data_IF_123201976257
#
_entry.id   IF_123201976257
#
_cell.length_a   1.000
_cell.length_b   1.000
_cell.length_c   1.000
_cell.angle_alpha   90.00
_cell.angle_beta   90.00
_cell.angle_gamma   90.00
#
_symmetry.space_group_name_H-M   'P 1'
#
loop_
_entity.id
_entity.type
_entity.pdbx_description
1 polymer ?
#
# COMPACT_ATOMS: atom_id res chain seq x y z
N UNK A 1 -37.66 14.74 15.35
CA UNK A 1 -36.45 15.01 15.41
C UNK A 1 -35.14 14.32 15.18
N UNK A 2 -35.11 14.21 14.03
CA UNK A 2 -33.32 13.38 13.60
C UNK A 2 -32.34 14.08 14.40
N UNK A 3 -31.69 13.11 15.09
CA UNK A 3 -31.22 13.99 16.03
C UNK A 3 -29.32 13.44 15.36
N UNK A 4 -28.85 15.21 15.16
CA UNK A 4 -27.77 15.17 14.58
C UNK A 4 -26.73 14.27 15.24
N UNK A 5 -26.74 13.75 16.40
CA UNK A 5 -26.05 12.54 16.90
C UNK A 5 -25.99 11.39 16.32
N UNK A 6 -27.05 10.83 15.76
CA UNK A 6 -28.29 9.67 15.33
C UNK A 6 -27.31 9.90 13.67
N UNK A 7 -26.90 11.06 13.08
CA UNK A 7 -26.45 10.36 11.68
C UNK A 7 -24.69 10.61 11.73
N UNK A 8 -24.37 11.40 12.93
CA UNK A 8 -23.02 10.83 13.02
C UNK A 8 -22.38 9.94 13.79
N UNK A 9 -23.07 9.04 14.93
CA UNK A 9 -22.80 7.53 14.88
C UNK A 9 -23.12 6.56 13.72
N UNK A 10 -23.75 6.50 12.66
CA UNK A 10 -24.05 6.27 11.24
C UNK A 10 -23.05 6.65 10.63
N UNK A 11 -22.72 7.66 9.81
CA UNK A 11 -21.02 8.36 9.26
C UNK A 11 -19.92 7.40 10.26
N UNK A 12 -19.76 7.68 11.31
CA UNK A 12 -18.45 7.14 11.97
C UNK A 12 -18.44 4.96 11.68
N UNK A 13 -19.74 4.28 12.29
CA UNK A 13 -19.89 3.05 11.73
C UNK A 13 -19.82 2.85 10.43
N UNK A 14 -20.21 3.73 9.28
CA UNK A 14 -19.27 3.39 8.20
C UNK A 14 -18.36 3.59 7.41
N UNK A 15 -17.96 4.55 7.88
CA UNK A 15 -16.20 4.78 8.08
C UNK A 15 -14.94 3.89 8.26
N UNK A 16 -15.86 3.20 9.16
CA UNK A 16 -14.71 2.41 10.02
C UNK A 16 -15.05 0.71 9.14
N UNK A 17 -16.33 0.39 8.69
CA UNK A 17 -16.25 -0.72 7.97
C UNK A 17 -15.90 -0.52 6.61
N UNK A 18 -15.55 0.84 5.73
CA UNK A 18 -14.79 0.96 4.99
C UNK A 18 -13.41 0.60 5.21
N UNK A 19 -12.82 1.76 5.92
CA UNK A 19 -11.49 1.36 6.69
C UNK A 19 -11.15 0.05 6.24
N UNK A 20 -12.06 -1.26 7.60
CA UNK A 20 -11.37 -2.64 7.24
C UNK A 20 -11.37 -3.28 6.32
N UNK A 21 -12.44 -3.04 4.93
CA UNK A 21 -12.54 -3.56 3.94
C UNK A 21 -11.45 -3.32 3.04
N UNK A 22 -10.50 -1.70 3.06
CA UNK A 22 -9.57 -1.39 2.10
C UNK A 22 -8.43 -2.05 3.08
N UNK A 23 -8.02 -2.15 4.25
CA UNK A 23 -6.97 -2.87 4.64
C UNK A 23 -7.45 -4.14 4.72
N UNK A 24 -8.46 -5.05 4.54
CA UNK A 24 -8.41 -6.23 4.07
C UNK A 24 -8.00 -6.39 2.97
N UNK A 25 -8.01 -5.52 2.22
CA UNK A 25 -7.92 -5.42 0.22
C UNK A 25 -6.14 -5.67 0.14
N UNK A 26 -5.66 -4.67 0.79
CA UNK A 26 -4.52 -4.23 1.32
C UNK A 26 -3.36 -5.26 1.62
N UNK A 27 -3.86 -6.21 2.66
CA UNK A 27 -3.20 -7.22 3.33
C UNK A 27 -3.83 -8.46 2.12
N UNK A 28 -4.47 -8.54 1.60
CA UNK A 28 -4.56 -9.59 0.36
C UNK A 28 -3.51 -9.28 -0.79
N UNK A 29 -3.46 -7.98 -1.09
CA UNK A 29 -2.38 -7.00 -2.23
C UNK A 29 -1.29 -7.77 -1.96
N UNK A 30 -0.88 -7.77 -0.62
CA UNK A 30 0.67 -7.74 -0.44
C UNK A 30 0.65 -9.64 -0.42
N UNK A 31 -0.26 -9.94 0.16
CA UNK A 31 0.29 -11.76 0.35
C UNK A 31 0.08 -12.35 -1.27
N UNK A 32 -0.31 -12.14 -2.13
CA UNK A 32 -0.80 -12.44 -3.70
C UNK A 32 1.05 -11.97 -4.40
N UNK A 33 0.95 -10.44 -4.52
CA UNK A 33 2.65 -10.04 -4.42
C UNK A 33 4.03 -10.92 -3.96
N UNK A 34 4.08 -11.77 -2.64
CA UNK A 34 4.80 -12.21 -1.94
C UNK A 34 4.88 -13.46 -2.82
N UNK A 35 3.36 -13.89 -3.09
CA UNK A 35 3.32 -15.55 -3.15
C UNK A 35 3.87 -15.47 -4.61
N UNK A 36 3.38 -14.50 -5.57
CA UNK A 36 3.98 -14.09 -6.72
C UNK A 36 5.92 -14.20 -6.86
N UNK A 37 5.93 -13.03 -6.10
CA UNK A 37 7.04 -13.02 -6.11
C UNK A 37 8.18 -14.27 -5.62
N UNK A 38 7.97 -15.01 -4.34
CA UNK A 38 8.44 -16.32 -4.36
C UNK A 38 8.78 -17.34 -5.20
N UNK A 39 7.46 -17.69 -5.85
CA UNK A 39 7.22 -18.31 -7.47
C UNK A 39 8.39 -17.98 -8.12
N UNK A 40 8.57 -16.69 -8.50
CA UNK A 40 9.61 -16.34 -9.26
C UNK A 40 11.11 -16.47 -8.44
N UNK A 41 11.30 -16.43 -7.80
CA UNK A 41 12.95 -16.44 -6.96
C UNK A 41 12.98 -18.10 -7.06
N UNK A 42 12.19 -19.41 -6.69
CA UNK A 42 12.19 -20.30 -6.94
C UNK A 42 12.45 -20.82 -8.28
N UNK A 43 11.65 -20.25 -9.53
CA UNK A 43 11.95 -20.58 -10.59
C UNK A 43 13.54 -19.72 -11.43
N UNK A 44 14.17 -19.44 -10.46
CA UNK A 44 15.53 -19.17 -10.87
C UNK A 44 15.84 -18.00 -11.67
N UNK A 45 14.24 -17.06 -12.11
CA UNK A 45 14.76 -16.06 -13.13
C UNK A 45 14.95 -14.96 -12.50
N UNK A 46 15.74 -14.69 -11.72
CA UNK A 46 16.72 -13.58 -11.46
C UNK A 46 15.81 -12.86 -9.92
N UNK A 47 16.35 -12.46 -9.10
CA UNK A 47 15.62 -11.91 -7.79
C UNK A 47 15.10 -10.66 -8.35
N UNK A 48 15.93 -9.49 -9.49
CA UNK A 48 15.22 -8.28 -9.41
C UNK A 48 14.05 -8.12 -10.29
N UNK A 49 13.05 -9.40 -11.31
CA UNK A 49 11.78 -9.88 -11.31
C UNK A 49 11.12 -10.31 -10.69
N UNK A 50 11.62 -11.28 -9.20
CA UNK A 50 10.93 -10.85 -8.27
C UNK A 50 11.02 -9.63 -7.41
N UNK A 51 11.59 -8.63 -7.25
CA UNK A 51 11.38 -7.60 -6.43
C UNK A 51 10.39 -6.70 -7.45
N UNK A 52 10.49 -6.44 -8.73
CA UNK A 52 9.83 -5.62 -9.61
C UNK A 52 8.44 -6.08 -9.47
N UNK A 53 8.19 -7.48 -9.66
CA UNK A 53 6.51 -7.85 -8.99
C UNK A 53 6.22 -7.91 -8.07
N UNK A 54 7.03 -7.78 -6.73
CA UNK A 54 6.64 -7.53 -5.30
C UNK A 54 6.32 -6.09 -5.39
N UNK A 55 7.44 -5.48 -6.05
CA UNK A 55 7.05 -4.11 -5.56
C UNK A 55 5.85 -3.01 -6.59
N UNK A 56 5.28 -4.07 -7.20
CA UNK A 56 4.13 -3.66 -8.07
C UNK A 56 2.53 -3.83 -7.57
N UNK A 57 3.17 -5.15 -6.79
CA UNK A 57 1.85 -5.76 -5.97
C UNK A 57 1.58 -4.68 -4.79
N UNK A 58 2.62 -4.10 -3.75
CA UNK A 58 3.34 -3.43 -2.93
C UNK A 58 2.47 -2.09 -2.87
N UNK A 59 3.07 -1.35 -4.45
CA UNK A 59 2.20 -0.30 -4.80
C UNK A 59 0.86 -0.23 -4.59
N UNK A 60 0.28 -1.25 -5.10
CA UNK A 60 -1.46 -1.33 -5.09
C UNK A 60 -2.11 -1.93 -3.88
N UNK A 61 -1.36 -2.65 -3.11
CA UNK A 61 -1.88 -2.43 -1.45
C UNK A 61 -2.01 -1.35 -0.70
N UNK A 62 -1.16 0.06 -1.02
CA UNK A 62 -0.42 1.02 -0.37
C UNK A 62 -1.54 2.19 -0.54
N UNK A 63 -1.84 2.22 -1.85
CA UNK A 63 -2.96 2.89 -2.68
C UNK A 63 -4.80 2.39 -1.42
N UNK A 64 -5.16 1.71 -1.65
CA UNK A 64 -5.68 0.93 -0.99
C UNK A 64 -6.02 1.46 0.90
N UNK A 65 -4.36 1.38 1.32
CA UNK A 65 -4.14 1.80 2.92
C UNK A 65 -4.42 2.80 2.63
N UNK A 66 -3.73 3.73 1.72
CA UNK A 66 -3.75 4.99 2.15
C UNK A 66 -5.46 5.82 1.66
N UNK A 67 -5.87 4.63 1.22
CA UNK A 67 -7.59 5.14 1.16
C UNK A 67 -8.10 4.71 2.16
N UNK A 68 -7.62 3.82 3.40
CA UNK A 68 -8.44 3.68 4.39
C UNK A 68 -8.12 5.22 5.00
N UNK A 69 -7.02 5.03 5.19
CA UNK A 69 -6.54 6.20 6.50
C UNK A 69 -6.84 7.42 6.06
N UNK A 70 -7.23 7.84 4.83
CA UNK A 70 -7.81 9.02 4.68
C UNK A 70 -9.39 8.91 5.00
N UNK A 71 -10.25 7.68 4.96
CA UNK A 71 -11.39 7.94 5.77
C UNK A 71 -11.29 7.71 6.89
N UNK A 72 -10.67 6.96 7.84
CA UNK A 72 -10.63 7.47 8.70
C UNK A 72 -9.93 8.96 9.92
N UNK A 73 -9.54 9.64 9.05
CA UNK A 73 -9.18 10.92 9.44
C UNK A 73 -10.16 11.78 9.58
N UNK A 74 -11.07 11.43 8.07
CA UNK A 74 -12.38 12.47 8.23
C UNK A 74 -13.18 12.55 9.23
N UNK A 75 -13.06 11.22 9.60
CA UNK A 75 -14.47 11.01 11.33
C UNK A 75 -13.54 11.29 12.38
N UNK A 76 -12.19 11.15 12.18
CA UNK A 76 -11.50 11.47 13.88
C UNK A 76 -10.00 11.91 12.85
N UNK A 77 -9.39 12.92 12.86
CA UNK A 77 -8.56 13.99 12.83
C UNK A 77 -7.01 13.40 14.00
N UNK A 78 -6.71 11.97 13.49
CA UNK A 78 -5.97 11.95 14.64
C UNK A 78 -4.59 12.12 14.10
N UNK A 79 -3.57 13.04 14.53
CA UNK A 79 -2.45 13.44 13.87
C UNK A 79 -1.05 12.95 14.26
N UNK A 80 -1.80 11.75 14.62
CA UNK A 80 -0.43 10.84 15.11
C UNK A 80 -0.16 9.34 14.19
N UNK A 81 -1.15 9.08 14.13
CA UNK A 81 -2.23 8.34 12.67
C UNK A 81 -1.18 8.41 11.35
N UNK A 82 -1.52 9.58 10.83
CA UNK A 82 -1.54 10.53 9.37
C UNK A 82 0.25 10.24 10.01
N UNK A 83 0.94 10.54 10.55
CA UNK A 83 2.54 11.02 10.84
C UNK A 83 3.27 9.51 10.42
N UNK A 84 2.80 8.90 11.17
CA UNK A 84 3.19 6.77 10.86
C UNK A 84 2.99 6.71 9.59
N UNK A 85 1.60 6.99 8.73
CA UNK A 85 1.51 6.77 7.42
C UNK A 85 2.38 7.62 6.28
N UNK A 86 2.77 8.15 6.49
CA UNK A 86 3.57 9.51 6.23
C UNK A 86 4.87 8.63 5.70
N UNK A 87 5.52 8.74 7.25
CA UNK A 87 6.79 7.87 7.22
C UNK A 87 7.07 6.52 6.17
N UNK A 88 5.95 5.56 6.31
CA UNK A 88 5.94 4.25 5.67
C UNK A 88 5.87 4.61 4.14
N UNK A 89 5.19 5.72 3.29
CA UNK A 89 4.77 6.30 2.54
C UNK A 89 6.17 6.49 2.19
N UNK A 90 7.05 7.62 2.87
CA UNK A 90 8.02 7.99 2.16
C UNK A 90 9.36 6.66 1.88
N UNK A 91 9.54 6.19 3.40
CA UNK A 91 10.55 4.96 3.29
C UNK A 91 9.95 3.99 1.57
N UNK A 92 8.70 3.64 1.22
CA UNK A 92 8.35 3.31 0.18
C UNK A 92 9.33 3.58 -0.96
N UNK A 93 8.40 5.08 -0.75
CA UNK A 93 9.04 5.83 -2.24
C UNK A 93 10.16 5.72 -2.46
N UNK A 94 11.27 5.75 -1.30
CA UNK A 94 12.75 5.85 -1.38
C UNK A 94 13.34 4.59 -1.78
N UNK A 95 12.93 3.52 -0.99
CA UNK A 95 13.61 1.66 -1.55
C UNK A 95 13.21 1.93 -2.87
N UNK A 96 11.67 1.97 -3.69
CA UNK A 96 10.92 1.40 -4.92
C UNK A 96 12.12 2.85 -6.11
N UNK A 97 12.05 4.08 -5.52
CA UNK A 97 13.05 5.15 -6.64
C UNK A 97 14.63 4.71 -7.03
N UNK A 98 15.11 3.42 -5.70
CA UNK A 98 16.46 3.43 -5.95
C UNK A 98 16.79 2.07 -6.68
N UNK A 99 15.46 1.26 -6.37
CA UNK A 99 15.43 0.12 -7.10
C UNK A 99 15.42 0.39 -8.47
N UNK A 100 14.33 0.98 -8.79
CA UNK A 100 14.08 2.05 -10.46
C UNK A 100 15.38 1.94 -11.07
N UNK A 101 16.05 3.29 -10.20
CA UNK A 101 17.37 3.63 -10.43
C UNK A 101 18.62 2.73 -10.76
N UNK A 102 18.60 1.73 -9.92
CA UNK A 102 19.38 0.67 -10.26
C UNK A 102 19.24 -0.32 -11.44
N UNK A 103 17.70 -0.40 -11.30
CA UNK A 103 17.43 -1.01 -12.92
C UNK A 103 17.81 -0.41 -14.37
N UNK A 104 17.90 0.75 -14.36
CA UNK A 104 17.90 1.86 -15.07
C UNK A 104 19.43 1.79 -15.77
N UNK A 105 20.65 1.61 -14.86
CA UNK A 105 22.17 1.23 -14.99
C UNK A 105 22.54 0.07 -15.86
N UNK A 106 22.09 -0.28 -16.68
CA UNK A 106 22.34 -1.29 -17.47
C UNK A 106 23.28 -0.38 -18.55
N UNK A 107 24.08 -0.97 -18.63
CA UNK A 107 25.18 -0.74 -19.93
C UNK A 107 24.65 -0.88 -20.89
N UNK A 108 23.86 -0.36 -22.09
CA UNK A 108 23.61 -1.08 -23.45
C UNK A 108 24.76 -1.68 -24.06
N UNK A 109 25.66 -2.87 -23.75
CA UNK A 109 26.57 -3.43 -24.37
C UNK A 109 25.33 -4.74 -25.13
N UNK A 110 25.37 -4.44 -26.09
CA UNK A 110 24.92 -5.28 -26.89
C UNK A 110 25.51 -4.75 -28.46
N UNK A 111 26.69 -5.57 -29.07
CA UNK A 111 26.74 -5.48 -30.59
C UNK A 111 26.11 -5.41 -31.61
#
# INVERSE_FOLDING_TARGET
MFDLAFLRELLVSSVHVFQLLLETISVICVVIGLVKALIILVQLKGGRAARYRFGDWLATALEFQLAADILVTTVDPDLDSLIKLAIIAVIRTFLNYFLAKELEHKPHFEK
#
